data_IF_527905891383
#
_entry.id   IF_527905891383
#
_cell.length_a   1.000
_cell.length_b   1.000
_cell.length_c   1.000
_cell.angle_alpha   90.00
_cell.angle_beta   90.00
_cell.angle_gamma   90.00
#
_symmetry.space_group_name_H-M   'P 1'
#
loop_
_entity.id
_entity.type
_entity.pdbx_description
1 polymer ?
#
# COMPACT_ATOMS: atom_id res chain seq x y z
N UNK A 1 53.69 19.82 -26.91
CA UNK A 1 52.53 20.71 -27.06
C UNK A 1 51.05 19.80 -27.73
N UNK A 2 49.94 19.70 -26.41
CA UNK A 2 48.96 19.01 -26.88
C UNK A 2 47.89 19.62 -28.18
N UNK A 3 47.73 18.88 -28.76
CA UNK A 3 46.76 19.52 -30.29
C UNK A 3 45.57 19.64 -29.67
N UNK A 4 44.70 20.59 -30.18
CA UNK A 4 43.84 21.33 -30.11
C UNK A 4 42.43 20.13 -30.22
N UNK A 5 42.81 18.89 -30.90
CA UNK A 5 42.46 17.75 -31.30
C UNK A 5 41.89 17.17 -29.73
N UNK A 6 43.01 17.26 -29.24
CA UNK A 6 43.14 15.87 -27.76
C UNK A 6 43.10 16.72 -26.99
N UNK A 7 42.52 18.11 -26.65
CA UNK A 7 41.98 18.99 -26.13
C UNK A 7 40.20 18.84 -25.81
N UNK A 8 39.47 18.80 -27.33
CA UNK A 8 38.53 18.67 -27.57
C UNK A 8 38.05 17.39 -26.87
N UNK A 9 38.61 16.26 -27.34
CA UNK A 9 38.17 14.70 -26.80
C UNK A 9 38.20 15.04 -25.60
N UNK A 10 39.25 15.25 -24.79
CA UNK A 10 39.42 15.64 -23.48
C UNK A 10 38.48 16.24 -22.33
N UNK A 11 37.71 17.30 -23.18
CA UNK A 11 36.67 18.31 -22.85
C UNK A 11 35.52 17.17 -23.10
N UNK A 12 35.23 16.67 -24.45
CA UNK A 12 33.83 15.78 -24.36
C UNK A 12 33.65 14.81 -23.81
N UNK A 13 34.68 14.36 -23.17
CA UNK A 13 34.79 12.73 -22.25
C UNK A 13 34.65 13.39 -20.91
N UNK A 14 35.05 14.55 -20.67
CA UNK A 14 34.46 15.42 -19.37
C UNK A 14 33.47 15.50 -19.35
N UNK A 15 32.78 16.33 -20.10
CA UNK A 15 31.06 16.63 -20.29
C UNK A 15 30.65 15.34 -20.46
N UNK A 16 30.76 14.40 -21.09
CA UNK A 16 30.08 13.21 -20.71
C UNK A 16 30.13 12.64 -19.73
N UNK A 17 31.23 12.09 -19.10
CA UNK A 17 31.12 11.23 -17.74
C UNK A 17 30.55 12.36 -16.66
N UNK A 18 31.07 13.96 -16.61
CA UNK A 18 30.48 14.33 -15.46
C UNK A 18 28.70 15.41 -15.77
N UNK A 19 28.50 14.84 -16.58
CA UNK A 19 26.52 15.82 -16.74
C UNK A 19 26.15 14.96 -17.99
N UNK A 20 26.90 14.10 -18.85
CA UNK A 20 25.76 13.47 -19.86
C UNK A 20 25.57 12.30 -19.10
N UNK A 21 25.99 11.32 -18.37
CA UNK A 21 25.87 10.10 -17.92
C UNK A 21 25.19 10.43 -16.36
N UNK A 22 25.38 10.56 -15.66
CA UNK A 22 24.25 11.24 -14.53
C UNK A 22 22.97 11.48 -14.60
N UNK A 23 22.51 12.04 -16.16
CA UNK A 23 21.59 12.64 -16.51
C UNK A 23 20.93 11.14 -17.29
N UNK A 24 21.92 10.56 -18.14
CA UNK A 24 21.39 9.40 -18.69
C UNK A 24 20.85 8.38 -17.76
N UNK A 25 21.77 8.43 -16.28
CA UNK A 25 21.74 7.82 -15.53
C UNK A 25 20.00 7.88 -14.39
N UNK A 26 19.85 8.78 -14.46
CA UNK A 26 18.86 9.61 -13.51
C UNK A 26 17.78 9.32 -14.44
N UNK A 27 17.81 9.64 -16.01
CA UNK A 27 16.44 9.36 -16.83
C UNK A 27 16.27 7.71 -16.77
N UNK A 28 17.41 6.87 -17.08
CA UNK A 28 16.58 5.46 -16.57
C UNK A 28 16.50 4.72 -15.15
N UNK A 29 16.80 5.43 -14.00
CA UNK A 29 16.26 5.27 -13.11
C UNK A 29 14.61 5.52 -12.98
N UNK A 30 14.39 7.05 -13.88
CA UNK A 30 13.08 7.24 -13.34
C UNK A 30 11.61 6.40 -13.80
N UNK A 31 12.61 6.06 -15.53
CA UNK A 31 11.58 5.11 -16.69
C UNK A 31 11.40 3.55 -15.92
N UNK A 32 12.38 2.97 -14.97
CA UNK A 32 12.16 2.10 -14.50
C UNK A 32 11.44 1.72 -13.29
N UNK A 33 11.46 2.83 -12.57
CA UNK A 33 10.25 3.23 -11.60
C UNK A 33 9.03 3.27 -12.12
N UNK A 34 8.88 4.07 -13.02
CA UNK A 34 7.52 4.13 -13.56
C UNK A 34 6.61 2.86 -14.23
N UNK A 35 7.76 2.36 -14.88
CA UNK A 35 7.29 0.81 -15.80
C UNK A 35 7.36 -0.25 -14.10
N UNK A 36 8.23 -0.08 -13.26
CA UNK A 36 7.55 -1.15 -11.91
C UNK A 36 5.98 -0.76 -11.25
N UNK A 37 5.82 0.74 -11.29
CA UNK A 37 4.95 1.22 -10.55
C UNK A 37 3.49 0.67 -11.86
N UNK A 38 3.85 0.76 -12.81
CA UNK A 38 2.60 0.30 -13.85
C UNK A 38 2.71 -0.82 -13.68
N UNK A 39 3.46 -1.95 -13.28
CA UNK A 39 3.25 -3.19 -13.69
C UNK A 39 2.59 -3.59 -12.53
N UNK A 40 2.87 -3.06 -10.84
CA UNK A 40 2.84 -3.48 -9.85
C UNK A 40 1.02 -2.84 -9.05
N UNK A 41 1.02 -1.93 -9.94
CA UNK A 41 -0.73 -0.90 -10.33
C UNK A 41 -1.44 -1.68 -10.71
N UNK A 42 -1.21 -2.28 -12.20
CA UNK A 42 -1.84 -3.14 -12.89
C UNK A 42 -2.27 -4.66 -12.06
N UNK A 43 -1.72 -5.12 -10.70
CA UNK A 43 -2.30 -6.42 -9.95
C UNK A 43 -3.26 -5.20 -9.17
N UNK A 44 -3.30 -4.41 -8.75
CA UNK A 44 -4.51 -3.59 -7.93
C UNK A 44 -5.85 -3.51 -9.18
N UNK A 45 -5.85 -3.08 -9.85
CA UNK A 45 -6.69 -3.17 -10.99
C UNK A 45 -7.28 -4.39 -11.09
N UNK A 46 -6.59 -5.86 -11.28
CA UNK A 46 -7.23 -7.07 -11.35
C UNK A 46 -8.33 -7.03 -10.49
N UNK A 47 -7.75 -6.54 -8.80
CA UNK A 47 -8.53 -7.30 -7.37
C UNK A 47 -10.03 -5.46 -7.50
N UNK A 48 -9.95 -5.03 -8.03
CA UNK A 48 -10.19 -3.67 -7.55
C UNK A 48 -11.23 -3.04 -8.93
N UNK A 49 -12.73 -2.89 -8.80
CA UNK A 49 -13.11 -2.10 -10.02
C UNK A 49 -13.39 -0.74 -9.44
N UNK A 50 -13.80 0.15 -10.88
CA UNK A 50 -14.29 1.44 -10.54
C UNK A 50 -15.44 1.29 -10.05
N UNK A 51 -15.84 2.71 -9.38
CA UNK A 51 -17.12 2.67 -8.46
C UNK A 51 -18.22 3.42 -9.43
N UNK A 52 -18.74 2.76 -9.89
CA UNK A 52 -20.18 3.68 -10.71
C UNK A 52 -21.86 4.08 -9.62
N UNK A 53 -22.14 4.64 -10.48
CA UNK A 53 -23.26 5.66 -9.66
C UNK A 53 -24.17 4.49 -10.29
N UNK A 54 -25.57 4.93 -9.75
CA UNK A 54 -27.09 3.87 -10.46
C UNK A 54 -26.67 4.37 -11.54
N UNK A 55 -26.64 5.51 -12.28
CA UNK A 55 -26.49 6.12 -13.84
C UNK A 55 -25.69 5.65 -14.75
N UNK A 56 -25.06 4.62 -14.18
CA UNK A 56 -23.52 3.91 -14.32
C UNK A 56 -22.39 4.52 -14.93
N UNK A 57 -21.92 5.97 -14.63
CA UNK A 57 -20.92 7.29 -14.21
C UNK A 57 -20.21 6.91 -13.16
N UNK A 58 -18.81 6.56 -13.74
CA UNK A 58 -17.75 6.25 -12.81
C UNK A 58 -17.84 7.93 -11.92
N UNK A 59 -17.94 7.66 -10.34
CA UNK A 59 -18.08 8.24 -9.32
C UNK A 59 -16.57 7.81 -8.31
N UNK A 60 -15.44 6.89 -8.88
CA UNK A 60 -14.26 6.84 -8.21
C UNK A 60 -13.76 5.97 -9.49
N UNK A 61 -12.55 6.31 -10.22
CA UNK A 61 -12.16 6.11 -11.27
C UNK A 61 -10.49 5.47 -10.68
N UNK A 62 -10.16 4.82 -11.12
CA UNK A 62 -8.97 3.83 -11.27
C UNK A 62 -7.72 4.95 -10.91
N UNK A 63 -7.86 6.41 -11.79
CA UNK A 63 -7.04 7.45 -11.72
C UNK A 63 -6.90 8.10 -10.33
N UNK A 64 -8.19 7.86 -9.19
CA UNK A 64 -8.61 8.38 -8.46
C UNK A 64 -7.69 7.84 -7.33
N UNK A 65 -8.05 6.08 -7.41
CA UNK A 65 -7.33 4.96 -6.90
C UNK A 65 -6.08 5.04 -6.89
N UNK A 66 -5.08 4.88 -8.13
CA UNK A 66 -3.79 5.66 -8.35
C UNK A 66 -3.14 6.84 -7.63
N UNK A 67 -4.23 8.08 -8.01
CA UNK A 67 -3.36 9.09 -6.69
C UNK A 67 -3.50 9.22 -5.54
N UNK A 68 -4.22 8.47 -4.96
CA UNK A 68 -4.41 7.90 -3.22
C UNK A 68 -3.25 7.15 -3.13
N UNK A 69 -2.79 5.99 -3.72
CA UNK A 69 -1.86 5.20 -3.34
C UNK A 69 -0.70 5.93 -3.52
N UNK A 70 -0.63 6.37 -4.58
CA UNK A 70 1.03 7.30 -4.96
C UNK A 70 0.98 8.75 -3.74
N UNK A 71 0.13 8.87 -3.09
CA UNK A 71 -0.19 9.81 -2.44
C UNK A 71 0.24 9.20 -0.71
N UNK A 72 0.31 8.21 -0.71
CA UNK A 72 0.26 7.13 1.04
C UNK A 72 2.38 7.26 0.47
N UNK A 73 2.73 6.85 -0.50
CA UNK A 73 3.95 6.63 -0.82
C UNK A 73 4.90 7.96 -0.38
N UNK A 74 4.40 9.20 -0.56
CA UNK A 74 5.14 10.24 -0.14
C UNK A 74 5.47 10.60 1.59
N UNK A 75 3.36 10.08 2.11
CA UNK A 75 3.51 10.42 3.95
C UNK A 75 3.91 8.97 4.79
N UNK A 76 4.31 7.59 3.59
CA UNK A 76 4.12 6.49 4.87
C UNK A 76 6.18 6.15 4.36
N UNK A 77 6.31 5.57 5.46
CA UNK A 77 7.93 4.79 5.12
C UNK A 77 7.79 3.93 4.45
N UNK A 78 7.00 3.58 3.08
CA UNK A 78 7.02 1.99 2.60
C UNK A 78 7.31 2.58 1.02
N UNK A 79 7.74 1.14 0.52
CA UNK A 79 7.62 1.01 -0.70
C UNK A 79 6.53 1.08 -1.78
N UNK A 80 6.37 1.89 -3.24
CA UNK A 80 5.25 1.73 -3.88
C UNK A 80 5.14 0.44 -4.40
N UNK A 81 5.84 -0.82 -4.37
CA UNK A 81 5.45 -2.36 -4.27
C UNK A 81 4.70 -2.73 -3.45
N UNK A 82 4.62 -1.98 -1.59
CA UNK A 82 4.04 -2.68 -0.67
C UNK A 82 3.02 -2.15 -0.19
N UNK A 83 2.82 -0.51 -0.93
CA UNK A 83 1.66 0.22 -1.24
C UNK A 83 0.43 -0.85 -2.03
N UNK A 84 1.07 -1.43 -3.15
CA UNK A 84 0.41 -1.66 -4.19
C UNK A 84 0.21 -3.25 -3.66
N UNK A 85 0.51 -4.21 -3.24
CA UNK A 85 0.69 -5.54 -2.96
C UNK A 85 -0.49 -5.58 -1.75
N UNK A 86 -0.48 -4.58 -0.63
CA UNK A 86 -1.40 -4.12 0.12
C UNK A 86 -2.96 -3.79 -0.39
N UNK A 87 -2.61 -3.25 -1.31
CA UNK A 87 -3.92 -2.79 -2.01
C UNK A 87 -4.65 -3.57 -3.02
N UNK A 88 -3.86 -4.55 -3.39
CA UNK A 88 -4.57 -5.56 -4.24
C UNK A 88 -5.09 -6.92 -3.21
N UNK A 89 -4.28 -7.02 -1.95
CA UNK A 89 -4.76 -8.00 -1.27
C UNK A 89 -6.42 -7.52 -0.50
N UNK A 90 -6.08 -6.29 -0.13
CA UNK A 90 -7.55 -5.61 -0.28
C UNK A 90 -8.51 -5.94 -1.02
N UNK A 91 -8.31 -5.46 -2.40
CA UNK A 91 -9.56 -5.93 -3.19
C UNK A 91 -9.79 -7.79 -3.17
N UNK A 92 -8.98 -8.47 -2.80
CA UNK A 92 -9.21 -9.83 -2.65
C UNK A 92 -9.91 -10.05 -1.49
N UNK A 93 -9.36 -8.98 -0.54
CA UNK A 93 -10.34 -9.30 0.83
C UNK A 93 -11.78 -8.71 0.49
N UNK A 94 -11.97 -8.51 -0.57
CA UNK A 94 -13.43 -7.52 -0.50
C UNK A 94 -13.49 -6.31 0.03
N UNK A 95 -12.56 -5.40 0.04
CA UNK A 95 -12.73 -4.00 0.55
C UNK A 95 -13.08 -2.81 -0.50
N UNK A 96 -14.24 -2.53 -0.59
CA UNK A 96 -14.53 -1.33 -1.38
C UNK A 96 -13.60 -1.01 -1.81
N UNK A 97 -13.27 -0.54 -3.25
CA UNK A 97 -12.39 0.34 -4.27
C UNK A 97 -12.28 1.82 -3.70
N UNK A 98 -13.33 2.33 -3.10
CA UNK A 98 -13.11 3.30 -2.14
C UNK A 98 -12.73 3.65 -1.03
N UNK A 99 -12.77 2.58 -0.09
CA UNK A 99 -12.16 1.93 1.27
C UNK A 99 -10.66 1.89 1.07
N UNK A 100 -9.86 1.22 -0.21
CA UNK A 100 -8.80 0.90 -0.75
C UNK A 100 -7.76 1.31 0.08
N UNK A 101 -7.48 2.81 -0.15
CA UNK A 101 -6.19 3.63 0.17
C UNK A 101 -6.20 4.11 1.51
N UNK A 102 -7.25 4.27 2.17
CA UNK A 102 -7.39 4.19 3.96
C UNK A 102 -7.53 2.69 4.71
N UNK A 103 -8.14 2.06 3.75
CA UNK A 103 -6.84 0.52 4.58
C UNK A 103 -5.92 0.37 4.49
N UNK A 104 -5.49 0.53 3.04
CA UNK A 104 -4.08 0.31 2.81
C UNK A 104 -3.08 1.01 3.77
N UNK A 105 -3.70 2.33 4.01
CA UNK A 105 -2.93 3.44 4.78
C UNK A 105 -2.67 2.62 5.94
N UNK A 106 -3.69 2.15 7.04
CA UNK A 106 -4.11 1.68 8.15
C UNK A 106 -3.04 0.51 8.56
N UNK A 107 -3.01 -0.38 7.65
CA UNK A 107 -2.58 -1.92 7.57
C UNK A 107 -0.80 -1.76 7.58
N UNK A 108 -0.25 -0.49 6.68
CA UNK A 108 1.21 -0.36 6.67
C UNK A 108 1.23 0.60 7.81
N UNK A 109 0.52 1.30 8.77
CA UNK A 109 0.96 2.29 9.77
C UNK A 109 0.98 0.85 11.21
N UNK A 110 0.25 -0.22 10.73
CA UNK A 110 0.27 -1.27 11.46
C UNK A 110 1.25 -2.26 11.55
N UNK A 111 2.10 -2.59 10.18
CA UNK A 111 3.25 -3.16 9.98
C UNK A 111 4.14 -2.14 10.49
N UNK A 112 4.27 -0.73 10.61
CA UNK A 112 5.35 -0.15 10.81
C UNK A 112 5.44 0.07 12.17
N UNK A 113 4.29 0.15 13.28
CA UNK A 113 4.06 0.38 14.57
C UNK A 113 3.83 -1.21 16.02
N UNK A 114 3.46 -3.10 14.77
CA UNK A 114 3.42 -3.66 15.46
C UNK A 114 4.32 -4.96 15.15
N UNK A 115 4.44 -6.37 15.98
CA UNK A 115 4.96 -7.15 14.95
C UNK A 115 4.29 -7.66 13.88
N UNK A 116 3.19 -7.64 13.43
CA UNK A 116 2.67 -8.20 12.27
C UNK A 116 3.18 -7.25 10.60
N UNK A 117 3.46 -7.99 9.70
CA UNK A 117 3.38 -7.28 8.49
C UNK A 117 2.27 -6.20 8.06
N UNK A 118 2.22 -5.51 7.48
CA UNK A 118 1.28 -4.94 6.79
C UNK A 118 0.38 -6.07 5.50
N UNK A 119 1.02 -6.83 5.26
CA UNK A 119 -0.18 -7.84 4.59
C UNK A 119 -0.77 -9.22 5.92
N UNK A 120 -0.10 -9.35 6.79
CA UNK A 120 -0.80 -9.99 7.63
C UNK A 120 -1.77 -9.27 8.56
N UNK A 121 -1.88 -8.13 8.90
CA UNK A 121 -2.36 -7.25 9.12
C UNK A 121 -3.64 -6.68 8.09
N UNK A 122 -3.43 -6.75 7.06
CA UNK A 122 -4.24 -6.43 5.90
C UNK A 122 -5.58 -7.84 5.88
N UNK A 123 -5.05 -9.27 5.92
CA UNK A 123 -5.86 -10.29 6.18
C UNK A 123 -6.18 -10.59 7.31
N UNK A 124 -5.55 -10.32 8.60
CA UNK A 124 -6.41 -10.74 9.85
C UNK A 124 -8.12 -9.54 10.00
N UNK A 125 -7.40 -8.41 9.76
CA UNK A 125 -8.59 -7.07 10.13
C UNK A 125 -9.45 -7.16 9.08
N UNK A 126 -9.48 -7.39 7.98
CA UNK A 126 -10.23 -7.40 7.00
C UNK A 126 -11.26 -9.09 6.82
N UNK A 127 -10.41 -10.04 7.21
CA UNK A 127 -11.42 -11.16 8.11
C UNK A 127 -12.25 -11.01 9.31
N UNK A 128 -11.76 -9.94 9.94
CA UNK A 128 -12.08 -9.89 11.65
C UNK A 128 -13.17 -9.14 11.00
N UNK A 129 -13.22 -8.28 9.99
CA UNK A 129 -14.12 -7.02 9.59
C UNK A 129 -15.45 -8.12 8.90
N UNK A 130 -15.15 -8.83 8.19
CA UNK A 130 -16.53 -9.43 7.31
C UNK A 130 -17.16 -10.71 8.21
N UNK A 131 -16.19 -11.10 9.51
CA UNK A 131 -17.39 -12.03 10.36
C UNK A 131 -17.90 -10.86 11.62
N UNK A 132 -17.50 -9.98 11.96
CA UNK A 132 -18.09 -9.32 12.96
C UNK A 132 -19.32 -8.39 12.06
N UNK A 133 -19.18 -7.97 10.50
CA UNK A 133 -19.91 -7.06 10.13
C UNK A 133 -19.53 -5.53 10.22
N UNK A 134 -18.14 -5.25 10.27
CA UNK A 134 -17.65 -3.95 11.27
C UNK A 134 -17.69 -3.13 9.50
N UNK A 135 -17.46 -1.88 9.52
CA UNK A 135 -17.95 -1.08 8.12
C UNK A 135 -16.94 -0.91 8.15
N UNK A 136 -16.50 -1.27 6.85
CA UNK A 136 -15.02 -0.81 5.90
C UNK A 136 -14.12 0.59 6.73
N UNK A 137 -14.95 1.40 6.91
CA UNK A 137 -14.60 3.06 7.33
C UNK A 137 -14.38 3.08 8.61
N UNK A 138 -14.53 1.80 9.46
CA UNK A 138 -13.32 2.03 10.99
C UNK A 138 -12.36 0.94 11.74
N UNK A 139 -11.56 0.66 10.23
CA UNK A 139 -10.69 -0.17 10.35
C UNK A 139 -8.99 0.70 10.98
N UNK A 140 -9.22 2.30 10.82
CA UNK A 140 -8.35 2.66 11.47
C UNK A 140 -8.57 2.76 13.20
N UNK A 141 -9.81 3.00 13.57
CA UNK A 141 -10.19 2.72 15.08
C UNK A 141 -9.89 1.25 15.68
N UNK A 142 -10.05 0.29 14.43
CA UNK A 142 -9.63 -0.99 15.23
C UNK A 142 -8.17 -1.20 14.91
N UNK A 143 -7.53 -0.49 14.28
CA UNK A 143 -6.14 -0.64 14.36
C UNK A 143 -5.69 -0.15 15.85
N UNK A 144 -5.98 1.28 15.91
CA UNK A 144 -5.65 1.73 17.29
C UNK A 144 -5.79 1.07 18.19
N UNK A 145 -7.39 0.23 18.55
CA UNK A 145 -7.23 -0.69 19.86
C UNK A 145 -6.21 -2.01 19.77
N UNK A 146 -5.93 -1.96 18.53
CA UNK A 146 -5.21 -3.46 18.58
C UNK A 146 -3.69 -2.96 19.27
N UNK A 147 -3.32 -1.98 18.52
CA UNK A 147 -2.10 -0.91 19.49
C UNK A 147 -1.90 -0.90 20.64
N UNK A 148 -3.40 0.02 21.17
CA UNK A 148 -3.16 -0.05 22.30
C UNK A 148 -3.33 -1.06 23.65
N UNK A 149 -3.83 -2.24 23.25
CA UNK A 149 -4.08 -3.30 23.75
C UNK A 149 -2.57 -3.93 23.90
N UNK A 150 -1.41 -4.27 22.33
CA UNK A 150 -0.41 -4.56 22.12
C UNK A 150 0.59 -4.00 23.67
N UNK A 151 0.26 -2.45 23.53
CA UNK A 151 1.08 -1.88 24.21
C UNK A 151 0.55 -1.69 25.88
N UNK A 152 -0.35 -2.14 26.01
CA UNK A 152 -0.98 -1.70 27.68
C UNK A 152 -0.87 -3.53 28.46
N UNK A 153 -0.84 -4.30 27.54
CA UNK A 153 -0.99 -6.04 27.95
C UNK A 153 -0.03 -6.36 27.85
N UNK A 154 0.51 -7.83 28.39
CA UNK A 154 1.67 -9.45 28.16
C UNK A 154 1.56 -9.71 26.65
N UNK A 155 1.12 -9.30 25.91
CA UNK A 155 0.73 -10.16 24.83
C UNK A 155 1.27 -9.41 23.53
N UNK A 156 0.94 -9.66 22.23
CA UNK A 156 1.77 -9.14 21.10
C UNK A 156 0.17 -8.66 20.29
N UNK A 157 0.50 -7.97 19.07
CA UNK A 157 -1.13 -7.33 18.46
C UNK A 157 -0.88 -8.68 17.50
N UNK A 158 -0.43 -9.27 16.82
CA UNK A 158 -0.80 -10.84 16.16
C UNK A 158 -1.44 -11.69 17.15
N UNK A 159 -1.20 -12.08 18.40
CA UNK A 159 -1.72 -12.48 19.41
C UNK A 159 -3.15 -12.34 19.75
N UNK A 160 -3.62 -11.19 19.92
CA UNK A 160 -4.40 -10.19 19.88
C UNK A 160 -5.68 -10.25 18.66
N UNK A 161 -4.86 -10.37 17.10
CA UNK A 161 -5.85 -10.28 16.25
C UNK A 161 -6.27 -11.92 16.09
N UNK A 162 -5.29 -12.96 16.54
CA UNK A 162 -5.57 -14.26 16.21
C UNK A 162 -7.09 -14.27 17.27
N UNK A 163 -6.88 -14.28 18.90
CA UNK A 163 -7.76 -14.22 19.67
C UNK A 163 -9.00 -13.34 19.37
N UNK A 164 -8.89 -12.44 18.92
CA UNK A 164 -10.02 -11.75 18.40
C UNK A 164 -11.03 -12.64 17.31
N UNK A 165 -10.23 -12.95 16.21
CA UNK A 165 -10.71 -14.25 14.82
C UNK A 165 -11.43 -15.32 15.53
N UNK A 166 -10.74 -15.59 16.45
CA UNK A 166 -11.56 -16.93 16.93
C UNK A 166 -12.42 -16.79 18.05
N UNK A 167 -12.59 -15.39 18.64
CA UNK A 167 -13.92 -15.31 19.42
C UNK A 167 -15.20 -14.24 18.40
N UNK A 168 -14.53 -14.10 17.56
CA UNK A 168 -15.41 -13.69 16.61
C UNK A 168 -16.38 -14.43 15.96
N UNK A 169 -15.31 -15.77 15.23
CA UNK A 169 -16.01 -16.87 14.79
C UNK A 169 -16.62 -17.84 15.41
N UNK A 170 -16.71 -18.25 16.92
CA UNK A 170 -17.38 -18.88 17.83
C UNK A 170 -18.57 -17.93 18.23
N UNK A 171 -18.21 -16.53 18.26
CA UNK A 171 -19.51 -15.63 18.38
C UNK A 171 -20.37 -15.54 17.45
N UNK A 172 -20.06 -15.71 16.31
CA UNK A 172 -21.10 -15.54 15.43
C UNK A 172 -21.79 -17.19 15.35
N UNK A 173 -20.89 -17.94 15.38
CA UNK A 173 -21.80 -19.51 15.32
C UNK A 173 -22.91 -19.38 16.50
N UNK A 174 -22.58 -18.82 17.26
CA UNK A 174 -23.94 -18.89 18.63
C UNK A 174 -24.41 -17.47 18.30
N UNK A 175 -25.03 -16.59 17.02
CA UNK A 175 -25.73 -16.08 16.91
C UNK A 175 -25.70 -14.75 18.13
N UNK A 176 -24.42 -14.45 18.79
CA UNK A 176 -23.88 -13.20 19.22
C UNK A 176 -23.91 -12.22 17.89
N UNK A 177 -24.57 -11.00 18.35
CA UNK A 177 -23.94 -9.65 17.47
C UNK A 177 -22.78 -8.86 18.26
N UNK A 178 -22.57 -7.99 17.70
CA UNK A 178 -21.80 -7.18 18.47
C UNK A 178 -22.17 -6.65 19.68
#
# INVERSE_FOLDING_TARGET
MISSGQRMEQMGGALTKGVTMPILAGAAAVTTAAVKWESDFAGVKKTNDEVVDSTGKVVYSYKDLENGLRGLAKELPASHTEIANVAEAAGQLGIKTENVVGFTKTMIDLGESTNMSAEEAATALARLANITGMPQTEFDKLGAVIVDLGNNFATTESEITEMGLRLAGAGHQVGMSE
#
